data_IF_049186502008
#
_entry.id   IF_049186502008
#
_cell.length_a   1.000
_cell.length_b   1.000
_cell.length_c   1.000
_cell.angle_alpha   90.00
_cell.angle_beta   90.00
_cell.angle_gamma   90.00
#
_symmetry.space_group_name_H-M   'P 1'
#
loop_
_entity.id
_entity.type
_entity.pdbx_description
1 polymer ?
#
# COMPACT_ATOMS: atom_id res chain seq x y z
N UNK A 1 7.31 -21.35 -21.66
CA UNK A 1 6.57 -20.82 -20.56
C UNK A 1 7.06 -20.20 -19.45
N UNK A 2 7.35 -18.70 -19.17
CA UNK A 2 8.36 -17.95 -17.99
C UNK A 2 7.08 -17.32 -17.30
N UNK A 3 7.01 -17.63 -15.93
CA UNK A 3 5.82 -16.48 -15.42
C UNK A 3 6.91 -15.79 -14.35
N UNK A 4 6.77 -14.61 -13.99
CA UNK A 4 7.35 -13.03 -13.19
C UNK A 4 5.83 -12.76 -12.23
N UNK A 5 6.48 -13.05 -11.00
CA UNK A 5 5.13 -12.11 -10.57
C UNK A 5 5.78 -11.79 -9.21
N UNK A 6 4.91 -11.45 -8.01
CA UNK A 6 5.03 -11.25 -6.90
C UNK A 6 3.37 -11.22 -6.05
N UNK A 7 3.48 -11.10 -4.58
CA UNK A 7 2.82 -10.86 -3.58
C UNK A 7 3.03 -10.97 -2.39
N UNK A 8 2.42 -10.37 -1.72
CA UNK A 8 2.06 -9.72 -0.33
C UNK A 8 0.58 -9.27 0.45
N UNK A 9 0.95 -9.73 1.65
CA UNK A 9 -0.23 -9.86 2.87
C UNK A 9 0.20 -9.36 4.07
N UNK A 10 0.53 -7.59 3.82
CA UNK A 10 0.94 -7.31 5.04
C UNK A 10 0.63 -6.35 6.06
N UNK A 11 -1.05 -6.53 5.59
CA UNK A 11 -2.53 -5.66 6.38
C UNK A 11 -2.74 -6.74 7.61
N UNK A 12 -1.91 -6.80 8.74
CA UNK A 12 -2.04 -7.18 9.64
C UNK A 12 -1.53 -6.49 11.02
N UNK A 13 -1.62 -6.61 12.41
CA UNK A 13 -1.79 -5.67 13.26
C UNK A 13 -0.35 -5.27 13.26
N UNK A 14 0.70 -5.74 13.29
CA UNK A 14 1.99 -5.90 13.61
C UNK A 14 2.67 -4.95 12.50
N UNK A 15 2.07 -5.69 11.20
CA UNK A 15 2.80 -4.49 9.71
C UNK A 15 2.19 -3.14 9.80
N UNK A 16 0.82 -2.37 10.38
CA UNK A 16 0.15 -1.53 9.96
C UNK A 16 0.90 -0.91 11.28
N UNK A 17 0.90 -1.56 12.49
CA UNK A 17 1.47 -0.69 13.32
C UNK A 17 3.03 -0.70 13.42
N UNK A 18 3.88 -1.01 12.20
CA UNK A 18 5.28 -0.99 12.07
C UNK A 18 5.26 0.51 11.12
N UNK A 19 4.58 0.17 9.90
CA UNK A 19 4.44 1.46 9.25
C UNK A 19 3.79 2.77 10.07
N UNK A 20 2.53 3.03 10.66
CA UNK A 20 2.13 3.64 11.34
C UNK A 20 3.42 4.56 12.21
N UNK A 21 4.11 3.01 12.90
CA UNK A 21 5.39 4.18 14.09
C UNK A 21 6.61 4.87 12.82
N UNK A 22 6.89 4.62 11.90
CA UNK A 22 7.08 4.78 10.70
C UNK A 22 6.97 6.27 9.88
N UNK A 23 5.60 6.63 10.85
CA UNK A 23 4.85 7.54 9.90
C UNK A 23 4.50 7.43 8.37
N UNK A 24 4.72 6.64 8.11
CA UNK A 24 4.89 6.18 6.17
C UNK A 24 2.97 6.31 5.78
N UNK A 25 2.13 5.68 6.27
CA UNK A 25 0.97 5.89 6.05
C UNK A 25 -0.19 7.13 6.43
N UNK A 26 -1.72 7.42 5.09
CA UNK A 26 -1.76 8.47 5.56
C UNK A 26 -2.96 8.36 7.06
N UNK A 27 -3.38 9.88 7.08
CA UNK A 27 -3.71 9.54 8.21
C UNK A 27 -5.10 10.41 7.75
N UNK A 28 -5.42 10.43 6.93
CA UNK A 28 -7.00 10.95 6.36
C UNK A 28 -7.89 9.95 6.46
N UNK A 29 -7.90 9.55 7.63
CA UNK A 29 -9.35 8.01 7.95
C UNK A 29 -10.87 8.83 7.89
N UNK A 30 -11.01 10.17 7.81
CA UNK A 30 -12.33 10.68 7.91
C UNK A 30 -12.50 10.26 6.28
N UNK A 31 -11.86 10.64 5.29
CA UNK A 31 -12.44 10.47 3.89
C UNK A 31 -11.77 8.95 3.52
N UNK A 32 -11.64 7.93 3.76
CA UNK A 32 -11.00 7.20 2.94
C UNK A 32 -10.82 6.56 1.68
N UNK A 33 -11.96 7.35 0.99
CA UNK A 33 -11.89 7.02 -0.49
C UNK A 33 -10.83 7.52 -0.92
N UNK A 34 -10.67 8.66 -0.87
CA UNK A 34 -9.42 9.87 -0.62
C UNK A 34 -7.92 9.79 -0.72
N UNK A 35 -7.56 9.06 0.72
CA UNK A 35 -6.99 8.97 1.29
C UNK A 35 -5.52 8.99 0.21
N UNK A 36 -5.62 7.53 -0.96
CA UNK A 36 -4.32 7.51 -1.87
C UNK A 36 -4.36 8.83 -2.71
N UNK A 37 -3.44 9.73 -2.38
CA UNK A 37 -3.12 10.79 -3.63
C UNK A 37 -1.55 11.23 -3.91
N UNK A 38 -1.30 10.27 -4.80
CA UNK A 38 0.29 10.50 -5.17
C UNK A 38 0.07 11.77 -5.95
N UNK A 39 1.16 12.35 -5.68
CA UNK A 39 1.96 13.73 -6.30
C UNK A 39 0.67 14.85 -5.74
N UNK A 40 0.01 14.95 -5.07
CA UNK A 40 -1.16 16.09 -4.87
C UNK A 40 -0.16 16.69 -3.56
N UNK A 41 -0.09 18.17 -3.26
CA UNK A 41 0.49 18.67 -2.35
C UNK A 41 -0.11 18.59 -0.88
N UNK A 42 -0.98 18.14 -0.99
CA UNK A 42 -1.73 17.44 0.88
C UNK A 42 -1.81 16.26 1.35
N UNK A 43 -0.75 15.11 0.29
CA UNK A 43 -0.57 13.90 0.64
C UNK A 43 0.22 13.88 1.82
N UNK A 44 0.05 13.10 2.57
CA UNK A 44 0.68 12.90 4.16
C UNK A 44 1.59 11.26 4.16
N UNK A 45 1.19 10.38 3.43
CA UNK A 45 1.32 9.07 3.73
C UNK A 45 1.05 7.79 2.02
N UNK A 46 1.05 6.86 2.31
CA UNK A 46 0.22 6.13 1.39
C UNK A 46 -0.44 5.07 1.93
N UNK A 47 -1.65 4.30 1.55
CA UNK A 47 -2.50 3.78 1.86
C UNK A 47 -2.17 2.52 1.43
N UNK A 48 -1.82 1.47 2.40
CA UNK A 48 -1.42 0.44 2.79
C UNK A 48 -2.39 -0.71 1.44
N UNK A 49 -1.86 -1.34 1.16
CA UNK A 49 -2.56 -2.42 0.46
C UNK A 49 -1.74 -3.62 0.06
N UNK A 50 -2.53 -4.84 -0.65
CA UNK A 50 -1.80 -6.17 -0.62
C UNK A 50 -2.73 -6.54 -1.54
N UNK A 51 -1.89 -7.91 -2.23
CA UNK A 51 -2.30 -8.74 -3.38
C UNK A 51 -1.04 -8.93 -3.85
N UNK A 52 -1.64 -9.61 -5.36
CA UNK A 52 -0.40 -10.79 -5.95
C UNK A 52 -1.02 -10.18 -7.34
N UNK A 53 0.27 -10.34 -8.24
CA UNK A 53 0.23 -10.12 -9.50
C UNK A 53 1.38 -11.32 -10.45
N UNK A 54 1.02 -11.65 -11.59
CA UNK A 54 1.83 -12.73 -12.40
C UNK A 54 1.82 -12.72 -13.92
N UNK A 55 2.77 -12.60 -14.35
CA UNK A 55 2.74 -12.11 -15.96
C UNK A 55 3.43 -12.93 -16.91
N UNK A 56 3.48 -13.41 -17.91
CA UNK A 56 3.90 -14.21 -18.87
C UNK A 56 5.32 -13.23 -19.57
N UNK A 57 6.33 -13.52 -19.24
CA UNK A 57 7.42 -12.76 -19.78
C UNK A 57 8.14 -13.64 -20.51
N UNK A 58 7.72 -14.38 -21.40
CA UNK A 58 8.36 -15.40 -22.57
C UNK A 58 7.53 -14.91 -23.62
#
# INVERSE_FOLDING_TARGET
MMIAGGTEAAIIPIGLGGFVACRALSQRNDDPQTASRPWDIDRDGFVMGEGAGFQNIA
#
